data_IF_134686774487
#
_entry.id   IF_134686774487
#
_cell.length_a   1.000
_cell.length_b   1.000
_cell.length_c   1.000
_cell.angle_alpha   90.00
_cell.angle_beta   90.00
_cell.angle_gamma   90.00
#
_symmetry.space_group_name_H-M   'P 1'
#
loop_
_entity.id
_entity.type
_entity.pdbx_description
1 polymer ?
#
# COMPACT_ATOMS: atom_id res chain seq x y z
N UNK A 1 4.54 -22.43 2.43
CA UNK A 1 4.01 -21.87 2.03
C UNK A 1 5.13 -20.44 1.34
N UNK A 2 6.45 -20.30 0.73
CA UNK A 2 7.19 -19.26 0.40
C UNK A 2 7.18 -19.36 -0.87
N UNK A 3 6.92 -21.08 -1.89
CA UNK A 3 7.26 -21.31 -2.96
C UNK A 3 6.11 -20.78 -3.97
N UNK A 4 4.78 -20.68 -3.13
CA UNK A 4 3.56 -19.74 -4.32
C UNK A 4 4.01 -18.36 -4.57
N UNK A 5 4.30 -17.88 -3.21
CA UNK A 5 4.66 -16.60 -3.10
C UNK A 5 5.47 -16.09 -4.28
N UNK A 6 6.70 -16.47 -3.92
CA UNK A 6 8.02 -16.83 -4.68
C UNK A 6 7.92 -17.27 -6.16
N UNK A 7 7.00 -17.98 -7.05
CA UNK A 7 6.55 -18.09 -8.09
C UNK A 7 5.58 -16.92 -8.63
N UNK A 8 4.50 -16.50 -7.52
CA UNK A 8 3.76 -15.01 -8.43
C UNK A 8 4.76 -14.02 -8.26
N UNK A 9 5.67 -13.70 -7.65
CA UNK A 9 6.60 -12.61 -7.85
C UNK A 9 7.39 -13.13 -8.54
N UNK A 10 7.56 -13.85 -9.68
CA UNK A 10 8.34 -14.07 -11.11
C UNK A 10 10.07 -14.93 -10.41
N UNK A 11 10.06 -15.30 -9.32
CA UNK A 11 11.44 -15.39 -8.68
C UNK A 11 11.43 -16.90 -8.86
N UNK A 12 12.47 -17.24 -9.68
CA UNK A 12 12.81 -18.60 -10.07
C UNK A 12 13.44 -19.34 -9.32
N UNK A 13 14.96 -18.88 -8.50
CA UNK A 13 15.72 -19.31 -7.86
C UNK A 13 16.02 -18.82 -6.64
N UNK A 14 16.16 -18.78 -5.40
CA UNK A 14 16.17 -18.33 -4.30
C UNK A 14 16.69 -19.47 -2.89
N UNK A 15 17.56 -18.88 -2.54
CA UNK A 15 17.78 -19.35 -0.80
C UNK A 15 17.07 -19.30 -0.01
N UNK A 16 16.49 -19.70 0.73
CA UNK A 16 15.53 -19.55 1.89
C UNK A 16 15.70 -19.87 3.37
N UNK A 17 15.93 -18.65 4.10
CA UNK A 17 16.23 -19.35 5.35
C UNK A 17 15.31 -18.54 6.67
N UNK A 18 14.27 -19.32 7.27
CA UNK A 18 13.15 -18.78 8.26
C UNK A 18 13.71 -19.02 9.38
N UNK A 19 14.15 -17.97 10.56
CA UNK A 19 13.94 -18.08 11.63
C UNK A 19 12.50 -17.66 12.54
N UNK A 20 12.32 -18.19 13.75
CA UNK A 20 11.17 -17.61 14.55
C UNK A 20 9.88 -19.24 14.31
N UNK A 21 8.84 -18.48 15.05
CA UNK A 21 7.89 -19.54 14.23
C UNK A 21 7.44 -19.25 13.29
N UNK A 22 7.69 -20.77 12.47
CA UNK A 22 7.05 -20.50 11.07
C UNK A 22 5.88 -21.61 10.99
N UNK A 23 5.36 -22.11 12.10
CA UNK A 23 4.21 -23.05 12.47
C UNK A 23 2.68 -22.17 11.82
N UNK A 24 2.98 -20.94 12.30
CA UNK A 24 1.99 -19.94 11.86
C UNK A 24 1.83 -19.57 10.22
N UNK A 25 0.72 -20.10 9.43
CA UNK A 25 0.82 -19.46 8.11
C UNK A 25 0.98 -18.18 8.02
N UNK A 26 0.64 -17.36 8.48
CA UNK A 26 -0.05 -16.02 8.08
C UNK A 26 0.90 -14.93 8.58
N UNK A 27 1.76 -15.54 9.94
CA UNK A 27 3.20 -14.70 9.75
C UNK A 27 4.40 -15.28 8.89
N UNK A 28 4.34 -16.53 8.20
CA UNK A 28 5.37 -16.42 7.16
C UNK A 28 5.16 -16.28 6.05
N UNK A 29 4.18 -16.43 5.57
CA UNK A 29 3.28 -15.53 4.59
C UNK A 29 3.93 -13.69 4.31
N UNK A 30 3.38 -13.31 5.33
CA UNK A 30 3.64 -11.74 6.29
C UNK A 30 5.25 -11.85 5.84
N UNK A 31 6.00 -12.69 6.43
CA UNK A 31 7.55 -12.15 6.24
C UNK A 31 8.19 -12.68 4.66
N UNK A 32 7.36 -13.40 4.18
CA UNK A 32 8.32 -13.34 2.68
C UNK A 32 7.72 -12.58 1.93
N UNK A 33 6.98 -11.84 2.08
CA UNK A 33 6.01 -10.57 1.48
C UNK A 33 7.21 -9.12 1.90
N UNK A 34 7.05 -8.71 3.03
CA UNK A 34 8.02 -8.03 3.89
C UNK A 34 9.32 -8.61 2.71
N UNK A 35 10.24 -9.28 3.00
CA UNK A 35 11.06 -10.21 2.39
C UNK A 35 11.60 -9.31 0.92
N UNK A 36 10.66 -9.59 0.23
CA UNK A 36 10.42 -9.75 -1.84
C UNK A 36 10.20 -7.38 -1.70
N UNK A 37 9.47 -7.02 -0.59
CA UNK A 37 9.04 -5.53 -0.71
C UNK A 37 10.49 -4.89 -0.43
N UNK A 38 11.43 -5.28 0.60
CA UNK A 38 12.44 -4.80 0.99
C UNK A 38 13.50 -4.73 -0.49
N UNK A 39 13.31 -5.59 -1.45
CA UNK A 39 14.42 -6.03 -2.45
C UNK A 39 14.55 -4.79 -3.27
N UNK A 40 12.93 -4.28 -3.40
CA UNK A 40 13.46 -2.37 -3.69
C UNK A 40 13.80 -1.43 -2.79
N UNK A 41 13.53 -2.04 -2.05
CA UNK A 41 14.24 -0.74 -0.49
C UNK A 41 16.11 -1.15 -0.86
N UNK A 42 16.34 -1.73 -1.63
CA UNK A 42 17.88 -2.41 -0.73
C UNK A 42 18.65 -1.80 -2.66
N UNK A 43 19.49 -0.38 -1.81
CA UNK A 43 19.95 0.69 -3.28
C UNK A 43 21.35 -0.25 -3.91
N UNK A 44 20.88 -0.85 -4.98
CA UNK A 44 22.63 -1.67 -5.61
C UNK A 44 23.19 -0.29 -6.50
N UNK A 45 24.74 -0.49 -7.00
CA UNK A 45 25.24 0.63 -7.61
C UNK A 45 24.65 0.87 -8.80
N UNK A 46 24.04 0.43 -9.21
CA UNK A 46 23.33 0.50 -10.78
C UNK A 46 22.12 1.25 -10.36
N UNK A 47 21.45 1.46 -9.31
CA UNK A 47 20.44 2.09 -8.99
C UNK A 47 20.94 3.39 -8.92
N UNK A 48 22.22 3.63 -8.55
CA UNK A 48 22.76 5.19 -7.68
C UNK A 48 22.49 6.53 -9.02
N UNK A 49 22.17 5.71 -9.98
CA UNK A 49 21.89 7.51 -11.15
C UNK A 49 20.56 8.33 -10.57
N UNK A 50 21.05 9.37 -11.10
CA UNK A 50 19.67 10.09 -10.33
C UNK A 50 18.40 10.06 -11.31
N UNK A 51 17.87 9.94 -10.50
CA UNK A 51 16.03 9.33 -11.25
C UNK A 51 15.53 10.76 -11.56
N UNK A 52 14.86 10.99 -12.67
CA UNK A 52 14.33 12.37 -12.87
C UNK A 52 12.62 11.79 -12.84
N UNK A 53 12.32 13.11 -12.24
CA UNK A 53 11.02 12.58 -11.76
C UNK A 53 10.32 13.37 -12.79
N UNK A 54 9.27 12.62 -13.15
CA UNK A 54 8.21 13.09 -13.58
C UNK A 54 7.15 13.50 -13.29
N UNK A 55 6.09 14.03 -14.50
CA UNK A 55 4.44 14.15 -13.00
C UNK A 55 4.35 12.73 -13.00
N UNK A 56 2.91 12.69 -11.80
CA UNK A 56 2.24 11.78 -11.43
C UNK A 56 1.50 11.46 -12.50
N UNK A 57 1.19 10.24 -12.35
CA UNK A 57 -0.09 9.76 -13.96
C UNK A 57 -1.08 10.72 -13.61
N UNK A 58 -1.19 10.84 -12.25
CA UNK A 58 -2.87 11.63 -11.50
C UNK A 58 -2.66 12.73 -12.42
N UNK A 59 -1.86 13.81 -12.36
CA UNK A 59 -1.75 15.08 -13.10
C UNK A 59 -1.75 15.02 -14.15
N UNK A 60 -0.98 14.15 -15.29
CA UNK A 60 -0.95 13.92 -16.56
C UNK A 60 -2.51 13.81 -16.85
N UNK A 61 -3.19 12.74 -16.71
CA UNK A 61 -4.51 12.09 -17.07
C UNK A 61 -5.45 13.08 -16.01
N UNK A 62 -5.26 14.14 -15.28
CA UNK A 62 -6.64 14.44 -14.83
C UNK A 62 -7.69 14.43 -15.39
N UNK A 63 -8.03 15.01 -16.98
CA UNK A 63 -8.86 15.42 -17.92
C UNK A 63 -9.68 13.97 -18.49
N UNK A 64 -8.44 13.08 -17.80
CA UNK A 64 -9.34 11.86 -18.73
C UNK A 64 -10.13 11.47 -17.18
N UNK A 65 -9.54 11.34 -16.03
CA UNK A 65 -9.88 10.68 -15.04
C UNK A 65 -11.24 11.53 -14.75
N UNK A 66 -11.56 12.89 -14.70
CA UNK A 66 -12.56 13.69 -14.56
C UNK A 66 -13.62 12.69 -15.23
N UNK A 67 -13.44 12.64 -16.94
CA UNK A 67 -14.72 12.23 -17.69
C UNK A 67 -15.02 10.88 -17.60
N UNK A 68 -14.35 10.00 -16.72
CA UNK A 68 -14.72 8.21 -17.08
C UNK A 68 -14.14 8.14 -15.58
N UNK A 69 -14.30 8.94 -14.71
CA UNK A 69 -14.42 8.61 -13.18
C UNK A 69 -15.76 8.78 -12.41
N UNK A 70 -16.99 8.29 -12.75
CA UNK A 70 -17.89 8.36 -12.08
C UNK A 70 -17.90 7.56 -10.18
N UNK A 71 -17.60 8.37 -9.86
CA UNK A 71 -17.33 8.41 -8.14
C UNK A 71 -18.73 7.41 -7.87
N UNK A 72 -18.48 6.02 -7.67
CA UNK A 72 -19.21 5.34 -7.05
C UNK A 72 -18.97 5.81 -5.48
N UNK A 73 -20.31 6.47 -5.42
CA UNK A 73 -20.17 7.06 -4.02
C UNK A 73 -20.17 6.09 -2.75
N UNK A 74 -19.12 6.34 -2.68
CA UNK A 74 -18.77 5.98 -0.82
C UNK A 74 -19.56 7.01 -0.35
N UNK A 75 -20.75 7.03 0.10
CA UNK A 75 -21.13 7.79 1.01
C UNK A 75 -20.43 7.46 2.24
N UNK A 76 -19.85 8.81 2.49
CA UNK A 76 -18.97 8.67 3.69
C UNK A 76 -20.53 9.48 4.62
N UNK A 77 -21.29 8.72 4.90
CA UNK A 77 -22.00 9.04 6.48
C UNK A 77 -21.35 9.08 7.47
N UNK A 78 -20.40 10.07 7.49
CA UNK A 78 -20.10 10.76 8.73
C UNK A 78 -21.03 11.60 9.32
N UNK A 79 -21.95 10.97 9.87
CA UNK A 79 -22.82 11.61 10.56
C UNK A 79 -22.77 13.25 11.70
N UNK A 80 -23.59 14.10 11.05
CA UNK A 80 -24.09 15.18 11.51
C UNK A 80 -24.01 14.95 13.13
N UNK A 81 -23.43 14.68 14.26
CA UNK A 81 -23.23 14.42 15.24
C UNK A 81 -21.99 15.36 16.08
N UNK A 82 -21.44 16.11 15.50
CA UNK A 82 -20.88 17.06 16.26
C UNK A 82 -21.64 18.71 16.62
N UNK A 83 -22.47 19.03 15.90
CA UNK A 83 -23.49 20.44 16.14
C UNK A 83 -24.45 20.57 17.47
N UNK A 84 -24.58 19.27 18.03
CA UNK A 84 -25.82 19.03 19.12
C UNK A 84 -24.89 19.63 20.42
N UNK A 85 -23.92 19.19 20.42
CA UNK A 85 -22.93 19.41 21.95
C UNK A 85 -22.24 20.92 21.68
N UNK A 86 -22.21 21.09 20.83
CA UNK A 86 -21.67 22.64 20.97
C UNK A 86 -22.60 24.06 21.25
N UNK A 87 -23.91 23.77 21.24
CA UNK A 87 -25.18 24.71 21.75
C UNK A 87 -25.59 24.18 23.06
N UNK A 88 -25.11 23.03 23.76
CA UNK A 88 -25.54 22.82 25.31
C UNK A 88 -24.47 23.52 25.80
N UNK A 89 -22.94 24.26 25.63
CA UNK A 89 -22.33 24.59 26.68
C UNK A 89 -22.02 26.17 26.22
N UNK A 90 -23.00 26.98 25.13
CA UNK A 90 -23.27 28.40 25.01
C UNK A 90 -24.16 28.96 25.83
N UNK A 91 -24.62 28.56 26.58
CA UNK A 91 -25.96 28.68 27.29
C UNK A 91 -26.05 28.17 28.70
N UNK A 92 -25.00 28.47 29.67
CA UNK A 92 -24.80 28.09 30.65
C UNK A 92 -24.07 29.37 31.53
#
# INVERSE_FOLDING_TARGET
MPKKLLVVAGIYDCYISARGCTATLGNFAKATFDAISKTYSYLTPDLWKETVFTKSPYLEFTDHLVKTHTRVSVQRTQAAAVATTWMFFINK
#
